data_IF_499516104372
#
_entry.id   IF_499516104372
#
_cell.length_a   1.000
_cell.length_b   1.000
_cell.length_c   1.000
_cell.angle_alpha   90.00
_cell.angle_beta   90.00
_cell.angle_gamma   90.00
#
_symmetry.space_group_name_H-M   'P 1'
#
loop_
_entity.id
_entity.type
_entity.pdbx_description
1 polymer ?
#
# COMPACT_ATOMS: atom_id res chain seq x y z
N UNK A 1 -8.73 60.06 67.00
CA UNK A 1 -9.12 59.20 65.96
C UNK A 1 -8.29 58.02 65.41
N UNK A 2 -8.83 57.24 65.20
CA UNK A 2 -8.02 55.55 64.51
C UNK A 2 -9.04 54.21 64.76
N UNK A 3 -10.09 54.57 63.47
CA UNK A 3 -11.20 53.48 63.40
C UNK A 3 -10.81 51.86 62.96
N UNK A 4 -10.88 51.20 63.58
CA UNK A 4 -10.49 49.65 63.47
C UNK A 4 -10.76 49.52 62.06
N UNK A 5 -10.07 48.47 60.98
CA UNK A 5 -10.57 47.73 60.07
C UNK A 5 -11.18 46.69 60.26
N UNK A 6 -12.59 46.33 59.44
CA UNK A 6 -13.70 45.84 59.61
C UNK A 6 -13.22 44.42 59.04
N UNK A 7 -13.50 43.33 59.68
CA UNK A 7 -13.40 41.69 59.22
C UNK A 7 -14.05 41.62 57.79
N UNK A 8 -14.48 42.10 56.92
CA UNK A 8 -15.51 42.15 55.97
C UNK A 8 -15.24 41.64 55.07
N UNK A 9 -13.65 41.22 54.68
CA UNK A 9 -13.14 40.71 53.24
C UNK A 9 -12.96 39.08 53.17
N UNK A 10 -13.61 38.85 54.37
CA UNK A 10 -13.52 36.79 54.60
C UNK A 10 -14.45 36.29 53.94
N UNK A 11 -15.61 36.53 54.25
CA UNK A 11 -17.03 36.04 54.46
C UNK A 11 -17.27 36.01 52.64
N UNK A 12 -16.62 36.90 51.47
CA UNK A 12 -17.51 37.11 50.48
C UNK A 12 -16.69 35.95 49.29
N UNK A 13 -15.54 35.62 49.58
CA UNK A 13 -14.80 35.04 48.87
C UNK A 13 -15.18 33.62 48.82
N UNK A 14 -15.45 33.35 50.37
CA UNK A 14 -16.10 31.71 50.37
C UNK A 14 -17.47 31.83 49.61
N UNK A 15 -18.34 32.37 49.62
CA UNK A 15 -19.36 32.82 48.64
C UNK A 15 -19.96 32.50 46.73
N UNK A 16 -18.29 32.98 46.40
CA UNK A 16 -18.25 32.98 45.37
C UNK A 16 -18.11 31.77 44.59
N UNK A 17 -17.28 31.30 45.63
CA UNK A 17 -16.58 29.55 44.78
C UNK A 17 -17.66 28.73 45.08
N UNK A 18 -18.52 29.13 46.00
CA UNK A 18 -19.42 28.10 46.10
C UNK A 18 -20.94 28.16 44.80
N UNK A 19 -21.25 29.47 44.50
CA UNK A 19 -21.24 29.07 43.54
C UNK A 19 -21.20 29.10 41.88
N UNK A 20 -19.57 28.56 41.61
CA UNK A 20 -19.44 27.71 40.49
C UNK A 20 -19.47 26.59 40.14
N UNK A 21 -19.97 25.62 41.41
CA UNK A 21 -19.89 24.09 41.47
C UNK A 21 -21.68 24.05 41.45
N UNK A 22 -22.38 24.29 41.79
CA UNK A 22 -23.62 24.26 41.80
C UNK A 22 -24.46 24.68 40.55
N UNK A 23 -23.90 25.10 39.22
CA UNK A 23 -24.63 25.71 38.04
C UNK A 23 -24.67 24.75 36.90
N UNK A 24 -24.43 23.85 36.81
CA UNK A 24 -24.35 22.89 35.85
C UNK A 24 -25.11 21.90 35.84
N UNK A 25 -26.43 22.00 36.05
CA UNK A 25 -27.66 21.54 36.32
C UNK A 25 -28.76 22.50 35.57
N UNK A 26 -29.23 21.77 33.98
CA UNK A 26 -30.10 22.79 33.44
C UNK A 26 -29.72 24.64 32.68
N UNK A 27 -28.87 23.89 32.19
CA UNK A 27 -28.65 24.20 30.42
C UNK A 27 -29.88 23.45 29.35
N UNK A 28 -30.29 23.71 28.78
CA UNK A 28 -31.11 23.70 27.45
C UNK A 28 -30.18 22.94 26.60
N UNK A 29 -30.80 21.70 26.34
CA UNK A 29 -29.74 20.62 25.80
C UNK A 29 -29.35 21.42 24.43
N UNK A 30 -28.30 21.80 24.27
CA UNK A 30 -27.54 21.97 23.02
C UNK A 30 -28.04 21.39 21.54
N UNK A 31 -28.83 21.76 21.03
CA UNK A 31 -29.33 20.87 20.05
C UNK A 31 -27.73 20.41 19.31
N UNK A 32 -28.74 18.95 19.62
CA UNK A 32 -27.65 17.85 19.94
C UNK A 32 -27.83 17.55 18.38
N UNK A 33 -26.92 17.89 18.06
CA UNK A 33 -25.64 17.53 17.11
C UNK A 33 -25.58 16.00 17.18
N UNK A 34 -26.56 15.48 17.10
CA UNK A 34 -26.28 13.62 17.46
C UNK A 34 -24.53 13.84 16.97
N UNK A 35 -23.62 13.04 17.59
CA UNK A 35 -22.33 12.38 17.37
C UNK A 35 -22.82 11.74 15.58
N UNK A 36 -22.07 11.99 15.09
CA UNK A 36 -22.67 11.79 13.47
C UNK A 36 -22.44 10.42 13.76
N UNK A 37 -24.45 9.69 13.39
CA UNK A 37 -24.15 8.52 13.63
C UNK A 37 -22.93 7.79 12.80
N UNK A 38 -22.34 7.09 13.98
CA UNK A 38 -20.64 6.02 13.61
C UNK A 38 -21.69 5.48 12.49
N UNK A 39 -21.68 5.56 11.22
CA UNK A 39 -22.29 5.00 9.73
C UNK A 39 -21.65 3.50 10.12
N UNK A 40 -22.49 2.52 10.68
CA UNK A 40 -21.72 0.99 10.81
C UNK A 40 -22.20 0.48 9.04
N UNK A 41 -21.08 0.94 8.57
CA UNK A 41 -20.93 0.60 7.13
C UNK A 41 -20.95 -1.02 7.11
N UNK A 42 -21.81 -1.85 6.54
CA UNK A 42 -21.74 -2.99 6.41
C UNK A 42 -20.67 -3.35 5.78
N UNK A 43 -20.21 -4.73 6.23
CA UNK A 43 -18.96 -5.13 5.43
C UNK A 43 -19.47 -5.41 3.93
N UNK A 44 -18.80 -5.29 2.91
CA UNK A 44 -18.38 -4.88 1.32
C UNK A 44 -18.91 -6.71 1.17
N UNK A 45 -19.99 -6.41 0.22
CA UNK A 45 -21.15 -7.77 -0.56
C UNK A 45 -20.77 -7.46 -1.93
N UNK A 46 -20.64 -8.18 -2.45
CA UNK A 46 -20.85 -8.91 -4.14
C UNK A 46 -20.71 -10.38 -4.30
N UNK A 47 -21.88 -10.88 -5.10
CA UNK A 47 -22.17 -12.31 -5.44
C UNK A 47 -21.28 -12.56 -6.57
N UNK A 48 -20.40 -13.61 -6.74
CA UNK A 48 -20.01 -13.87 -8.09
C UNK A 48 -21.10 -14.75 -9.16
N UNK A 49 -21.90 -14.91 -8.46
CA UNK A 49 -23.12 -15.06 -9.79
C UNK A 49 -23.68 -14.10 -10.64
N UNK A 50 -23.45 -12.91 -10.32
CA UNK A 50 -23.83 -11.49 -10.53
C UNK A 50 -23.18 -11.42 -11.84
N UNK A 51 -22.07 -11.61 -11.69
CA UNK A 51 -20.74 -10.66 -12.50
C UNK A 51 -20.92 -11.32 -13.60
N UNK A 52 -20.32 -10.75 -15.03
CA UNK A 52 -20.09 -11.36 -16.04
C UNK A 52 -18.44 -10.79 -16.30
N UNK A 53 -18.05 -9.96 -16.00
CA UNK A 53 -16.36 -9.48 -16.27
C UNK A 53 -15.88 -8.87 -15.35
N UNK A 54 -14.91 -8.61 -14.83
CA UNK A 54 -13.61 -7.62 -14.14
C UNK A 54 -12.93 -7.06 -14.65
N UNK A 55 -13.12 -5.57 -15.23
CA UNK A 55 -12.02 -4.81 -15.77
C UNK A 55 -11.23 -4.27 -15.10
N UNK A 56 -9.85 -4.31 -15.32
CA UNK A 56 -8.97 -3.26 -14.75
C UNK A 56 -8.01 -2.02 -15.11
N UNK A 57 -8.59 -1.12 -14.68
CA UNK A 57 -7.96 -0.06 -15.52
C UNK A 57 -7.11 0.67 -14.77
N UNK A 58 -6.11 1.51 -15.71
CA UNK A 58 -5.13 2.24 -15.32
C UNK A 58 -5.33 3.42 -14.17
N UNK A 59 -5.04 3.81 -13.63
CA UNK A 59 -4.84 5.09 -12.97
C UNK A 59 -5.79 6.10 -12.91
N UNK A 60 -6.74 6.53 -12.41
CA UNK A 60 -7.73 7.28 -12.64
C UNK A 60 -6.93 8.94 -12.55
N UNK A 61 -6.03 9.32 -13.61
CA UNK A 61 -5.61 10.79 -14.27
C UNK A 61 -6.98 11.75 -14.64
N UNK A 62 -6.98 12.53 -13.46
CA UNK A 62 -7.54 13.95 -13.77
C UNK A 62 -8.65 13.88 -15.23
N UNK A 63 -9.33 14.25 -15.12
CA UNK A 63 -10.51 14.90 -15.88
C UNK A 63 -9.97 15.06 -17.66
N UNK A 64 -10.52 13.90 -18.41
CA UNK A 64 -9.93 14.57 -19.90
C UNK A 64 -9.13 13.17 -20.33
N UNK A 65 -8.57 12.14 -19.61
CA UNK A 65 -7.81 10.95 -20.31
C UNK A 65 -8.94 9.86 -20.71
N UNK A 66 -8.66 9.37 -21.35
CA UNK A 66 -9.17 7.91 -21.62
C UNK A 66 -8.29 7.11 -20.72
N UNK A 67 -9.89 6.21 -19.72
CA UNK A 67 -9.43 5.10 -18.85
C UNK A 67 -8.93 4.05 -19.77
N UNK A 68 -7.69 3.55 -19.82
CA UNK A 68 -7.13 2.31 -20.77
C UNK A 68 -7.54 0.88 -19.84
N UNK A 69 -8.43 0.33 -20.45
CA UNK A 69 -8.52 -1.30 -19.85
C UNK A 69 -7.50 -1.32 -19.94
N UNK A 70 -6.49 -2.25 -18.89
CA UNK A 70 -5.27 -2.71 -19.03
C UNK A 70 -5.30 -4.15 -18.50
N UNK A 71 -6.67 -4.80 -18.10
CA UNK A 71 -6.56 -6.27 -17.69
C UNK A 71 -7.99 -6.52 -17.80
N UNK A 72 -8.42 -8.28 -18.38
CA UNK A 72 -9.57 -8.11 -18.11
C UNK A 72 -9.89 -9.65 -17.65
N UNK A 73 -10.32 -9.83 -16.62
CA UNK A 73 -11.34 -11.36 -16.02
C UNK A 73 -12.44 -11.39 -16.30
N UNK A 74 -12.23 -12.31 -17.55
CA UNK A 74 -13.56 -12.98 -17.74
C UNK A 74 -14.00 -14.36 -17.73
N UNK A 75 -13.27 -15.03 -17.24
CA UNK A 75 -12.90 -16.51 -16.57
C UNK A 75 -13.91 -16.99 -15.58
N UNK A 76 -15.04 -17.60 -15.68
CA UNK A 76 -15.74 -17.99 -14.22
C UNK A 76 -15.13 -17.78 -12.95
N UNK A 77 -13.55 -18.72 -13.17
CA UNK A 77 -12.66 -19.45 -11.75
C UNK A 77 -12.33 -17.79 -11.35
N UNK A 78 -11.68 -16.69 -12.68
CA UNK A 78 -10.79 -15.89 -11.66
C UNK A 78 -11.47 -14.73 -11.34
N UNK A 79 -13.37 -14.81 -11.79
CA UNK A 79 -14.19 -13.79 -11.51
C UNK A 79 -14.89 -14.28 -9.85
N UNK A 80 -15.06 -15.70 -9.84
CA UNK A 80 -15.36 -16.16 -8.32
C UNK A 80 -13.89 -15.80 -7.74
N UNK A 81 -13.11 -15.92 -7.96
CA UNK A 81 -11.58 -15.44 -7.42
C UNK A 81 -11.64 -14.37 -6.86
N UNK A 82 -11.80 -13.30 -7.73
CA UNK A 82 -11.51 -12.33 -7.42
C UNK A 82 -12.74 -11.52 -6.22
N UNK A 83 -14.05 -11.91 -6.41
CA UNK A 83 -15.10 -11.62 -5.57
C UNK A 83 -15.07 -12.28 -3.98
N UNK A 84 -14.61 -13.34 -4.13
CA UNK A 84 -13.82 -13.84 -2.99
C UNK A 84 -12.93 -13.37 -2.20
N UNK A 85 -12.02 -12.77 -2.89
CA UNK A 85 -11.06 -11.71 -2.33
C UNK A 85 -11.76 -10.70 -1.44
N UNK A 86 -12.58 -9.79 -2.39
CA UNK A 86 -13.28 -8.61 -2.01
C UNK A 86 -14.61 -8.57 -1.03
N UNK A 87 -15.15 -9.60 -1.13
CA UNK A 87 -16.15 -9.97 -0.34
C UNK A 87 -15.97 -10.00 1.32
N UNK A 88 -17.15 -9.57 1.97
CA UNK A 88 -17.08 -9.52 3.43
C UNK A 88 -15.82 -8.81 3.99
N UNK A 89 -15.47 -7.93 3.13
CA UNK A 89 -14.20 -6.78 3.81
C UNK A 89 -14.50 -5.66 4.04
N UNK A 90 -14.44 -5.55 5.20
CA UNK A 90 -15.13 -4.47 7.26
C UNK A 90 -14.92 -3.27 6.57
N UNK A 91 -15.29 -2.82 6.70
CA UNK A 91 -15.15 -0.82 6.30
C UNK A 91 -14.10 -0.54 7.24
N UNK A 92 -13.34 0.68 6.58
CA UNK A 92 -12.18 0.89 6.86
C UNK A 92 -12.23 2.63 7.83
N UNK A 93 -12.27 2.46 9.38
CA UNK A 93 -12.81 3.48 9.98
C UNK A 93 -11.49 4.14 10.72
N UNK A 94 -10.49 4.06 9.90
CA UNK A 94 -9.48 5.47 10.21
C UNK A 94 -8.85 6.21 8.97
N UNK A 95 -7.94 7.07 8.81
CA UNK A 95 -7.93 7.84 7.71
C UNK A 95 -7.14 7.37 6.87
N UNK A 96 -7.83 6.82 5.85
CA UNK A 96 -6.72 6.38 4.85
C UNK A 96 -5.88 7.63 3.33
N UNK A 97 -4.93 7.35 3.74
CA UNK A 97 -3.91 8.32 2.78
C UNK A 97 -4.35 7.65 1.85
N UNK A 98 -4.63 7.97 0.37
CA UNK A 98 -4.81 8.34 -0.95
C UNK A 98 -3.53 8.24 -1.37
N UNK A 99 -2.82 6.72 -1.72
CA UNK A 99 -2.58 6.75 -2.36
C UNK A 99 -3.45 5.60 -3.54
N UNK A 100 -3.91 6.17 -4.62
CA UNK A 100 -4.59 5.06 -5.27
C UNK A 100 -3.94 4.61 -6.57
N UNK A 101 -3.96 3.46 -7.10
CA UNK A 101 -3.35 3.07 -8.27
C UNK A 101 -3.97 2.26 -8.88
N UNK A 102 -5.42 1.60 -9.14
CA UNK A 102 -5.98 0.79 -9.65
C UNK A 102 -7.27 0.98 -9.30
N UNK A 103 -8.65 0.96 -10.63
CA UNK A 103 -9.77 0.76 -10.65
C UNK A 103 -10.14 -0.68 -11.12
N UNK A 104 -10.87 -1.36 -10.16
CA UNK A 104 -11.99 -2.63 -11.02
C UNK A 104 -13.18 -2.18 -10.59
N UNK A 105 -13.65 -2.67 -12.46
CA UNK A 105 -14.85 -2.23 -12.75
C UNK A 105 -15.91 -3.75 -13.27
N UNK A 106 -16.72 -3.87 -12.11
CA UNK A 106 -17.90 -4.99 -12.35
C UNK A 106 -19.10 -4.81 -13.03
N UNK A 107 -18.64 -6.29 -14.20
CA UNK A 107 -19.84 -5.49 -14.98
C UNK A 107 -20.77 -6.47 -14.34
N UNK A 108 -21.85 -6.03 -14.20
CA UNK A 108 -23.26 -7.52 -13.72
C UNK A 108 -23.79 -7.78 -15.03
N UNK A 109 -24.73 -8.90 -14.60
CA UNK A 109 -25.75 -9.41 -15.70
C UNK A 109 -26.52 -8.51 -15.72
N UNK A 110 -27.20 -7.77 -14.93
CA UNK A 110 -28.08 -6.92 -15.35
C UNK A 110 -27.47 -5.28 -16.41
N UNK A 111 -26.04 -5.21 -16.49
CA UNK A 111 -25.76 -4.49 -17.24
C UNK A 111 -25.46 -3.13 -16.44
N UNK A 112 -25.67 -3.20 -15.50
CA UNK A 112 -25.05 -2.30 -13.95
C UNK A 112 -23.11 -2.42 -13.95
N UNK A 113 -22.95 -1.43 -13.68
CA UNK A 113 -21.42 -1.41 -13.37
C UNK A 113 -21.07 -0.94 -11.63
N UNK A 114 -19.99 -2.34 -11.11
CA UNK A 114 -19.73 -1.44 -9.61
C UNK A 114 -18.21 -1.03 -9.70
N UNK A 115 -17.51 0.13 -9.47
CA UNK A 115 -16.25 0.77 -9.92
C UNK A 115 -15.82 0.70 -8.18
N UNK A 116 -14.00 -0.05 -7.78
CA UNK A 116 -13.58 -0.13 -6.81
C UNK A 116 -12.72 0.05 -7.04
N UNK A 117 -11.99 1.42 -6.32
CA UNK A 117 -11.05 2.02 -6.38
C UNK A 117 -9.70 1.87 -5.66
N UNK A 118 -8.87 0.79 -5.34
CA UNK A 118 -7.65 0.64 -4.45
C UNK A 118 -6.74 1.43 -4.37
N UNK A 119 -6.50 1.53 -3.09
CA UNK A 119 -5.36 2.43 -2.62
C UNK A 119 -4.57 1.77 -1.29
N UNK A 120 -3.72 2.28 -0.79
CA UNK A 120 -2.67 2.20 -0.34
C UNK A 120 -1.79 0.81 -0.45
N UNK A 121 -1.34 0.41 -1.68
CA UNK A 121 -0.62 -0.62 -1.92
C UNK A 121 -1.80 -1.95 -2.45
N UNK A 122 -2.82 -1.83 -1.93
CA UNK A 122 -3.96 -3.32 -2.16
C UNK A 122 -4.43 -3.37 -0.48
N UNK A 123 -3.83 -2.26 0.39
CA UNK A 123 -4.62 -2.42 1.86
C UNK A 123 -6.14 -2.58 1.70
N UNK A 124 -6.36 -0.93 1.08
CA UNK A 124 -8.12 -0.88 1.21
C UNK A 124 -7.91 -0.68 -0.15
N UNK A 125 -9.79 -0.74 -0.64
CA UNK A 125 -10.47 0.03 -1.63
C UNK A 125 -11.80 0.18 -1.13
N UNK A 126 -11.97 1.77 -2.34
CA UNK A 126 -13.35 2.17 -1.87
C UNK A 126 -14.13 1.70 -3.12
N UNK A 127 -15.81 1.92 -2.40
CA UNK A 127 -16.69 1.59 -3.40
C UNK A 127 -16.90 3.11 -3.68
N UNK A 128 -16.82 3.23 -5.09
CA UNK A 128 -16.70 4.51 -5.34
C UNK A 128 -18.28 5.12 -5.93
N UNK A 129 -19.31 4.60 -5.43
CA UNK A 129 -20.71 5.09 -5.42
C UNK A 129 -21.10 5.24 -4.42
N UNK A 130 -20.94 4.16 -3.22
CA UNK A 130 -20.94 4.85 -2.10
C UNK A 130 -19.92 5.47 -1.09
N UNK A 131 -19.12 5.89 -1.52
CA UNK A 131 -17.51 6.59 -1.32
C UNK A 131 -17.14 6.21 0.40
N UNK A 132 -17.85 5.02 0.66
CA UNK A 132 -17.20 3.62 1.58
C UNK A 132 -15.86 3.11 1.33
N UNK A 133 -14.73 3.05 2.42
CA UNK A 133 -13.59 2.29 2.50
C UNK A 133 -13.70 0.75 3.41
N UNK A 134 -12.90 0.45 2.40
CA UNK A 134 -12.92 -1.04 2.82
C UNK A 134 -11.54 -2.09 3.29
N UNK A 135 -11.55 -2.52 3.97
CA UNK A 135 -10.26 -3.03 4.38
C UNK A 135 -9.78 -4.74 4.06
N UNK A 136 -9.03 -4.80 2.82
CA UNK A 136 -8.59 -5.82 2.66
C UNK A 136 -7.94 -6.76 3.86
N UNK A 137 -8.00 -7.50 4.37
CA UNK A 137 -7.33 -8.23 5.43
C UNK A 137 -7.68 -9.82 5.33
N UNK A 138 -6.83 -10.48 5.98
CA UNK A 138 -5.58 -10.38 5.98
C UNK A 138 -4.44 -10.38 4.71
N UNK A 139 -3.48 -10.30 5.38
CA UNK A 139 -2.62 -10.04 4.30
C UNK A 139 -2.74 -10.82 2.69
N UNK A 140 -2.51 -12.09 2.90
CA UNK A 140 -2.74 -13.03 1.97
C UNK A 140 -3.80 -12.84 0.95
N UNK A 141 -4.75 -12.32 1.33
CA UNK A 141 -6.01 -12.13 0.46
C UNK A 141 -5.47 -10.60 -0.50
N UNK A 142 -4.69 -9.65 0.24
CA UNK A 142 -3.87 -9.07 -0.61
C UNK A 142 -2.80 -9.47 -1.73
N UNK A 143 -2.53 -10.46 -1.20
CA UNK A 143 -1.40 -11.00 -2.34
C UNK A 143 -1.92 -11.67 -2.91
N UNK A 144 -3.04 -12.69 -2.58
CA UNK A 144 -3.73 -13.24 -3.91
C UNK A 144 -4.61 -12.37 -5.24
N UNK A 145 -5.12 -11.21 -4.33
CA UNK A 145 -5.54 -10.16 -5.35
C UNK A 145 -4.60 -9.43 -6.13
N UNK A 146 -3.54 -9.23 -5.73
CA UNK A 146 -2.25 -8.88 -6.48
C UNK A 146 -2.01 -10.02 -7.57
N UNK A 147 -1.46 -10.92 -7.33
CA UNK A 147 -1.37 -12.26 -8.17
C UNK A 147 -2.63 -12.40 -9.62
N UNK A 148 -3.79 -12.05 -8.99
CA UNK A 148 -4.90 -12.32 -10.19
C UNK A 148 -4.91 -11.64 -10.74
N UNK A 149 -4.47 -9.81 -10.25
CA UNK A 149 -4.62 -8.56 -11.55
C UNK A 149 -3.41 -8.81 -12.47
N UNK A 150 -2.49 -8.99 -11.43
CA UNK A 150 -0.99 -9.06 -12.60
C UNK A 150 -1.57 -10.38 -13.68
N UNK A 151 -1.99 -11.16 -13.13
CA UNK A 151 -2.33 -12.10 -14.26
C UNK A 151 -3.18 -11.73 -15.25
N UNK A 152 -4.40 -10.69 -14.51
CA UNK A 152 -5.58 -9.58 -15.73
C UNK A 152 -4.91 -9.00 -16.76
N UNK A 153 -3.58 -8.73 -16.10
CA UNK A 153 -3.48 -7.37 -16.97
C UNK A 153 -1.78 -7.98 -17.77
N UNK A 154 -1.98 -9.70 -17.80
CA UNK A 154 -0.83 -10.07 -18.28
C UNK A 154 0.41 -9.30 -18.42
N UNK A 155 1.60 -10.42 -18.48
CA UNK A 155 2.85 -10.17 -18.91
C UNK A 155 3.54 -9.15 -19.44
N UNK A 156 3.25 -7.68 -18.81
CA UNK A 156 3.72 -6.47 -19.74
C UNK A 156 3.03 -5.14 -19.04
N UNK A 157 1.85 -5.48 -18.49
CA UNK A 157 1.75 -4.37 -17.81
C UNK A 157 2.14 -3.58 -16.34
N UNK A 158 3.15 -3.01 -15.90
CA UNK A 158 4.16 -2.70 -15.33
C UNK A 158 3.29 -1.71 -14.04
N UNK A 159 2.74 -2.54 -13.24
CA UNK A 159 1.31 -2.17 -12.11
C UNK A 159 1.06 -3.22 -11.43
N UNK A 160 1.36 -4.28 -11.16
CA UNK A 160 1.20 -5.56 -10.64
C UNK A 160 0.98 -4.46 -8.91
N UNK A 161 0.50 -5.09 -8.01
CA UNK A 161 0.31 -4.39 -6.99
C UNK A 161 1.35 -4.39 -5.53
N UNK A 162 2.73 -4.14 -6.55
CA UNK A 162 4.15 -3.92 -5.95
C UNK A 162 4.09 -4.35 -4.39
N UNK A 163 4.78 -4.58 -3.58
CA UNK A 163 4.81 -4.63 -2.10
C UNK A 163 5.97 -3.79 -2.14
N UNK A 164 5.95 -2.19 -1.79
CA UNK A 164 7.15 -1.43 -1.56
C UNK A 164 8.04 -2.28 -1.16
N UNK A 165 9.14 -2.47 -1.29
CA UNK A 165 10.42 -3.06 -0.56
C UNK A 165 10.08 -2.21 0.35
N UNK A 166 11.05 -2.96 1.90
CA UNK A 166 10.85 -2.05 2.63
C UNK A 166 12.08 -0.55 2.47
N UNK A 167 12.27 0.48 2.93
CA UNK A 167 13.17 1.43 3.19
C UNK A 167 14.11 0.87 3.70
N UNK A 168 15.39 1.19 2.70
CA UNK A 168 16.92 0.98 3.19
C UNK A 168 17.37 1.74 4.62
N UNK A 169 17.44 0.89 5.44
CA UNK A 169 18.02 0.83 6.79
C UNK A 169 19.63 1.02 6.61
N UNK A 170 20.30 1.92 7.29
CA UNK A 170 21.77 2.19 7.34
C UNK A 170 22.93 0.93 7.08
N UNK A 171 23.36 0.60 6.17
CA UNK A 171 23.65 -0.41 5.51
C UNK A 171 23.34 -1.67 4.79
N UNK A 172 22.28 -1.75 5.16
CA UNK A 172 21.07 -2.80 4.19
C UNK A 172 20.47 -1.90 3.53
N UNK A 173 20.27 -2.57 2.24
CA UNK A 173 19.43 -2.63 1.02
C UNK A 173 18.95 -3.34 0.33
N UNK A 174 17.52 -3.09 -0.04
CA UNK A 174 16.37 -4.06 -0.22
C UNK A 174 16.22 -3.79 -1.87
N UNK A 175 15.97 -5.42 -2.44
CA UNK A 175 15.87 -5.43 -4.14
C UNK A 175 15.44 -6.32 -4.43
N UNK A 176 15.01 -6.48 -6.32
CA UNK A 176 15.27 -7.88 -6.94
C UNK A 176 16.36 -7.98 -7.65
N UNK A 177 16.54 -9.74 -7.43
CA UNK A 177 17.83 -9.87 -7.83
C UNK A 177 17.99 -10.01 -9.35
N UNK A 178 18.55 -8.57 -10.04
CA UNK A 178 18.32 -8.74 -11.50
C UNK A 178 19.38 -9.25 -12.28
N UNK A 179 20.54 -9.64 -11.99
CA UNK A 179 21.70 -10.42 -12.51
C UNK A 179 22.20 -10.90 -11.73
N UNK A 180 23.13 -11.95 -11.63
CA UNK A 180 23.80 -13.05 -11.25
C UNK A 180 25.27 -13.22 -11.68
N UNK A 181 26.34 -13.17 -11.30
CA UNK A 181 27.66 -13.22 -11.90
C UNK A 181 28.21 -14.21 -11.38
N UNK A 182 28.68 -15.39 -12.00
CA UNK A 182 28.99 -16.46 -11.09
C UNK A 182 31.14 -16.72 -10.74
N UNK A 183 31.24 -15.65 -12.00
CA UNK A 183 32.60 -15.45 -12.38
C UNK A 183 33.72 -15.19 -10.93
N UNK A 184 35.04 -15.49 -11.16
CA UNK A 184 35.43 -15.07 -10.24
C UNK A 184 35.91 -13.90 -9.22
N UNK A 185 35.02 -12.64 -9.17
CA UNK A 185 34.20 -11.75 -8.53
C UNK A 185 32.78 -11.86 -8.84
N UNK A 186 32.42 -12.90 -7.85
CA UNK A 186 30.59 -13.29 -7.85
C UNK A 186 30.16 -12.35 -7.36
N UNK A 187 28.84 -11.84 -8.33
CA UNK A 187 28.63 -10.38 -7.85
C UNK A 187 27.04 -10.59 -8.61
N UNK A 188 26.10 -9.44 -7.80
CA UNK A 188 24.63 -9.49 -8.16
C UNK A 188 24.77 -8.50 -8.09
N UNK A 189 23.56 -7.87 -8.84
CA UNK A 189 22.93 -6.24 -9.52
C UNK A 189 21.68 -6.94 -8.83
N UNK A 190 21.39 -6.04 -7.87
CA UNK A 190 19.85 -5.64 -7.40
C UNK A 190 19.37 -3.82 -8.29
N UNK A 191 18.28 -4.40 -8.46
CA UNK A 191 17.20 -3.34 -9.06
C UNK A 191 16.33 -3.50 -7.46
N UNK A 192 16.09 -1.81 -6.96
CA UNK A 192 14.90 -1.58 -6.57
C UNK A 192 13.18 -1.49 -7.35
N UNK A 193 13.45 -1.35 -8.47
CA UNK A 193 12.37 -0.66 -9.68
C UNK A 193 13.17 -1.58 -10.80
N UNK A 194 12.36 -2.72 -10.97
CA UNK A 194 12.70 -3.41 -12.19
C UNK A 194 11.96 -3.34 -13.80
N UNK A 195 11.16 -2.30 -13.50
CA UNK A 195 10.31 -1.70 -14.18
C UNK A 195 9.75 -2.61 -15.48
N UNK A 196 9.79 -2.89 -16.45
CA UNK A 196 9.59 -4.10 -17.49
C UNK A 196 10.08 -5.34 -17.72
N UNK A 197 10.94 -5.66 -16.73
CA UNK A 197 12.59 -6.65 -17.19
C UNK A 197 11.15 -7.88 -17.07
N UNK A 198 11.00 -8.49 -18.03
CA UNK A 198 10.88 -10.23 -18.12
C UNK A 198 11.96 -10.85 -17.43
N UNK A 199 12.10 -11.01 -16.45
CA UNK A 199 13.32 -12.67 -15.66
C UNK A 199 13.28 -13.02 -16.17
N UNK A 200 12.52 -14.04 -16.86
CA UNK A 200 13.02 -15.23 -17.70
C UNK A 200 13.57 -15.13 -19.03
N UNK A 201 13.58 -13.96 -19.74
CA UNK A 201 14.08 -13.46 -20.85
C UNK A 201 14.96 -12.37 -20.83
N UNK A 202 14.87 -11.53 -20.22
CA UNK A 202 15.68 -9.78 -20.02
C UNK A 202 17.16 -10.59 -20.50
N UNK A 203 17.92 -10.00 -21.51
CA UNK A 203 19.11 -10.10 -21.78
C UNK A 203 19.73 -8.72 -20.53
N UNK A 204 20.90 -8.98 -20.69
CA UNK A 204 22.09 -8.19 -19.74
C UNK A 204 21.73 -6.85 -20.06
N UNK A 205 22.13 -6.74 -21.26
CA UNK A 205 21.61 -5.20 -22.08
C UNK A 205 20.54 -4.68 -21.71
N UNK A 206 19.16 -5.47 -21.11
CA UNK A 206 18.10 -5.12 -20.77
C UNK A 206 18.34 -4.49 -18.96
N UNK A 207 18.63 -5.24 -18.49
CA UNK A 207 18.94 -5.26 -16.74
C UNK A 207 19.75 -4.11 -16.84
N UNK A 208 20.75 -3.86 -17.47
CA UNK A 208 21.55 -2.84 -17.44
C UNK A 208 21.01 -1.32 -18.02
N UNK A 209 20.34 -1.03 -19.06
CA UNK A 209 19.81 -0.02 -19.33
C UNK A 209 18.44 0.25 -18.50
N UNK A 210 17.84 -0.64 -17.46
CA UNK A 210 16.97 -0.30 -16.46
C UNK A 210 17.73 0.19 -14.57
N UNK A 211 18.82 -0.62 -15.08
CA UNK A 211 19.73 -0.44 -13.69
C UNK A 211 20.03 1.52 -14.20
N UNK A 212 20.52 1.94 -15.29
CA UNK A 212 20.63 3.82 -15.22
C UNK A 212 19.50 4.37 -15.10
N UNK A 213 18.23 3.67 -14.74
CA UNK A 213 17.04 4.90 -14.41
C UNK A 213 16.75 4.57 -12.74
N UNK A 214 17.23 3.34 -12.60
CA UNK A 214 16.97 3.06 -11.15
C UNK A 214 18.32 3.88 -10.50
N UNK A 215 18.01 5.29 -9.27
CA UNK A 215 18.82 5.56 -8.33
C UNK A 215 19.40 4.75 -7.66
N UNK A 216 18.38 3.47 -7.04
CA UNK A 216 19.13 2.87 -5.85
C UNK A 216 19.72 1.34 -6.43
N UNK A 217 19.73 0.99 -8.30
CA UNK A 217 20.36 0.23 -8.41
C UNK A 217 22.00 0.06 -8.28
N UNK A 218 22.87 -0.90 -7.31
CA UNK A 218 24.03 -1.55 -7.65
C UNK A 218 24.43 -2.87 -7.66
N UNK A 219 25.82 -2.83 -7.95
CA UNK A 219 25.98 -4.22 -7.73
C UNK A 219 26.79 -4.54 -6.38
N UNK A 220 26.77 -5.98 -5.71
CA UNK A 220 27.35 -6.19 -4.81
C UNK A 220 27.94 -7.48 -5.12
N UNK A 221 29.56 -7.49 -4.74
CA UNK A 221 30.43 -8.38 -4.37
C UNK A 221 30.00 -9.01 -3.72
N UNK A 222 29.62 -10.52 -3.38
CA UNK A 222 29.42 -11.18 -2.39
C UNK A 222 30.15 -12.77 -2.47
N UNK A 223 29.93 -13.98 -0.90
CA UNK A 223 30.80 -14.95 -1.17
C UNK A 223 29.55 -15.58 -2.34
N UNK A 224 30.95 -16.49 -3.15
CA UNK A 224 30.26 -17.27 -4.22
C UNK A 224 28.91 -18.39 -3.75
N UNK A 225 29.06 -18.42 -2.39
CA UNK A 225 28.36 -19.54 -1.95
C UNK A 225 27.14 -19.16 -1.34
N UNK A 226 26.82 -17.46 -1.67
CA UNK A 226 25.38 -16.98 -0.79
C UNK A 226 24.84 -16.97 -2.32
N UNK A 227 25.09 -16.75 -3.62
CA UNK A 227 24.90 -16.45 -5.15
C UNK A 227 24.20 -17.88 -5.21
N UNK A 228 24.91 -19.27 -4.91
CA UNK A 228 24.67 -20.28 -5.72
C UNK A 228 22.99 -20.49 -5.22
N UNK A 229 22.52 -20.19 -4.38
CA UNK A 229 20.84 -20.41 -4.33
C UNK A 229 19.66 -19.52 -4.38
N UNK A 230 20.56 -18.22 -5.61
CA UNK A 230 19.27 -16.81 -5.94
C UNK A 230 19.11 -17.55 -7.01
N UNK A 231 17.68 -17.12 -7.54
CA UNK A 231 17.20 -16.78 -8.74
C UNK A 231 16.86 -15.06 -9.24
N UNK A 232 16.80 -15.05 -10.90
CA UNK A 232 16.43 -13.64 -11.20
C UNK A 232 14.81 -13.79 -9.96
N UNK A 233 14.57 -12.12 -10.17
CA UNK A 233 13.55 -11.67 -9.71
C UNK A 233 13.33 -12.05 -8.10
N UNK A 234 14.17 -12.77 -7.89
CA UNK A 234 13.55 -13.27 -5.96
C UNK A 234 14.27 -11.56 -4.92
N UNK A 235 13.46 -11.44 -4.00
CA UNK A 235 13.46 -10.81 -3.42
C UNK A 235 14.79 -10.58 -2.27
N UNK A 236 15.84 -9.44 -2.45
CA UNK A 236 16.85 -10.09 -1.32
C UNK A 236 16.87 -8.54 -0.26
N UNK A 237 17.44 -8.63 0.82
CA UNK A 237 17.86 -8.09 1.62
C UNK A 237 19.39 -7.96 1.56
N UNK A 238 20.03 -6.88 1.55
CA UNK A 238 22.09 -6.96 1.51
C UNK A 238 22.22 -6.10 2.46
N UNK A 239 23.22 -6.55 3.57
CA UNK A 239 23.69 -5.52 4.32
C UNK A 239 25.44 -5.41 3.40
N UNK A 240 25.23 -4.23 3.13
CA UNK A 240 26.81 -3.70 2.66
C UNK A 240 27.77 -3.13 3.42
N UNK A 241 29.56 -2.87 3.36
CA UNK A 241 29.86 -1.78 3.76
C UNK A 241 29.54 -0.43 3.27
N UNK A 242 30.26 0.66 3.31
CA UNK A 242 29.91 1.84 2.79
C UNK A 242 31.00 2.16 2.16
N UNK A 243 31.94 1.64 1.52
CA UNK A 243 32.79 1.44 0.84
C UNK A 243 32.41 1.04 -0.80
N UNK A 244 32.28 1.72 -1.60
CA UNK A 244 31.97 2.20 -2.83
C UNK A 244 32.79 2.57 -3.84
N UNK A 245 32.81 1.40 -5.14
CA UNK A 245 33.77 1.73 -6.08
C UNK A 245 32.82 3.40 -7.09
N UNK A 246 33.67 3.77 -7.21
CA UNK A 246 33.30 4.97 -8.65
C UNK A 246 32.79 3.93 -9.90
N UNK A 247 31.79 3.76 -9.68
CA UNK A 247 30.77 2.93 -10.88
C UNK A 247 29.21 3.49 -11.46
N UNK A 248 28.63 2.71 -12.16
CA UNK A 248 27.36 3.13 -12.79
C UNK A 248 26.67 1.70 -13.94
N UNK A 249 26.01 0.72 -12.76
CA UNK A 249 25.97 1.28 -11.42
C UNK A 249 26.91 1.08 -10.59
N UNK A 250 27.04 1.74 -8.90
CA UNK A 250 27.55 1.50 -7.99
C UNK A 250 28.20 0.20 -7.97
N UNK A 251 29.19 0.04 -7.52
CA UNK A 251 29.63 -1.41 -6.78
C UNK A 251 29.72 -1.50 -5.25
N UNK A 252 29.37 -2.19 -4.48
CA UNK A 252 29.46 -2.32 -3.19
C UNK A 252 29.93 -3.82 -2.51
N UNK A 253 30.31 -4.10 -1.34
CA UNK A 253 30.72 -4.92 -0.88
C UNK A 253 29.77 -6.01 -0.11
N UNK A 254 29.26 -6.65 -0.23
CA UNK A 254 27.72 -7.48 0.52
C UNK A 254 28.22 -8.04 1.47
N UNK A 255 28.06 -8.20 3.07
CA UNK A 255 28.63 -8.70 3.86
C UNK A 255 27.48 -9.87 4.23
N UNK A 256 26.43 -9.77 4.29
CA UNK A 256 25.48 -10.51 4.33
C UNK A 256 24.34 -10.41 3.03
N UNK A 257 23.59 -11.81 3.19
CA UNK A 257 22.35 -11.80 2.29
C UNK A 257 21.19 -12.62 2.75
N UNK A 258 20.32 -11.56 2.95
CA UNK A 258 18.83 -12.64 3.23
C UNK A 258 17.66 -12.67 2.10
N UNK A 259 17.44 -14.05 2.10
CA UNK A 259 16.53 -14.46 1.56
C UNK A 259 14.99 -13.65 1.51
N UNK A 260 14.29 -12.80 1.44
CA UNK A 260 13.03 -12.79 1.95
C UNK A 260 11.50 -13.45 1.21
N UNK A 261 11.35 -14.21 1.91
CA UNK A 261 9.80 -15.10 1.78
C UNK A 261 9.01 -14.10 1.21
N UNK A 262 8.60 -14.68 -0.06
CA UNK A 262 7.19 -13.82 -0.38
C UNK A 262 6.28 -14.79 -0.37
#
# INVERSE_FOLDING_TARGET
>A
MKKPKSLASLGIAAAMLLLVLTSCKNAPAPNGIEPPLAVVSEPFRVTAGDIVEVAIVDDPVAEGITQDTVGILDSPADIAQFVTLIDSSPPLNSDATADFYRIAVLTKKDGTELSLEFGGQGLFFKDMASNVFYTLHPKSKQDELRRLVERAEGKGHESGFGASLPADVEGTHYGYVAWIDHGTDASLLLLRDPGELDWATASEEDVLRQANYDPAAAWYRLDAGLLSTLERGQVVAITADNEQLDSKPPIRYGLSLTLLDH
#
